data_IF_001133366805
#
_entry.id   IF_001133366805
#
_cell.length_a   1.000
_cell.length_b   1.000
_cell.length_c   1.000
_cell.angle_alpha   90.00
_cell.angle_beta   90.00
_cell.angle_gamma   90.00
#
_symmetry.space_group_name_H-M   'P 1'
#
loop_
_entity.id
_entity.type
_entity.pdbx_description
1 polymer ?
#
# COMPACT_ATOMS: atom_id res chain seq x y z
N UNK A 1 -34.23 8.94 -2.85
CA UNK A 1 -32.98 9.62 -3.30
C UNK A 1 -32.88 10.83 -2.91
N UNK A 2 -33.61 11.73 -2.89
CA UNK A 2 -33.43 13.15 -2.08
C UNK A 2 -32.90 13.20 -0.65
N UNK A 3 -33.74 12.12 0.49
CA UNK A 3 -33.43 12.47 1.79
C UNK A 3 -32.08 12.13 2.11
N UNK A 4 -31.40 11.21 0.88
CA UNK A 4 -30.02 10.55 0.95
C UNK A 4 -29.05 11.60 0.83
N UNK A 5 -29.22 12.31 -0.35
CA UNK A 5 -28.49 13.08 -0.85
C UNK A 5 -28.30 14.60 -0.02
N UNK A 6 -29.54 14.52 1.09
CA UNK A 6 -29.73 15.41 2.33
C UNK A 6 -28.42 15.51 3.06
N UNK A 7 -27.99 14.48 3.25
CA UNK A 7 -27.09 13.83 4.44
C UNK A 7 -25.71 14.66 3.89
N UNK A 8 -25.24 14.84 2.58
CA UNK A 8 -24.08 15.46 1.99
C UNK A 8 -24.36 17.20 2.38
N UNK A 9 -25.42 17.60 2.03
CA UNK A 9 -25.61 19.31 2.87
C UNK A 9 -25.79 19.01 4.55
N UNK A 10 -25.59 18.52 4.96
CA UNK A 10 -25.40 18.43 5.95
C UNK A 10 -24.36 18.96 6.79
N UNK A 11 -23.24 17.50 5.61
CA UNK A 11 -22.01 17.38 6.29
C UNK A 11 -21.41 19.19 6.05
N UNK A 12 -21.71 19.49 4.86
CA UNK A 12 -20.83 20.92 4.51
C UNK A 12 -21.31 22.23 5.23
N UNK A 13 -22.58 21.90 6.12
CA UNK A 13 -22.88 22.70 6.43
C UNK A 13 -22.64 22.69 7.98
N UNK A 14 -22.50 21.60 8.70
CA UNK A 14 -21.90 21.57 10.15
C UNK A 14 -20.42 21.96 10.02
N UNK A 15 -19.89 21.39 9.21
CA UNK A 15 -18.29 21.91 8.62
C UNK A 15 -17.96 23.19 8.78
N UNK A 16 -19.31 24.24 8.46
CA UNK A 16 -18.97 25.65 7.70
C UNK A 16 -19.37 26.10 9.36
N UNK A 17 -19.89 25.73 10.51
CA UNK A 17 -19.76 25.71 11.61
C UNK A 17 -18.76 25.44 12.50
N UNK A 18 -17.26 25.36 11.82
CA UNK A 18 -16.08 25.11 12.34
C UNK A 18 -15.92 24.33 13.66
N UNK A 19 -16.63 22.82 13.30
CA UNK A 19 -16.55 22.18 14.93
C UNK A 19 -14.70 21.85 15.27
N UNK A 20 -14.88 21.46 16.58
CA UNK A 20 -13.41 21.03 17.23
C UNK A 20 -12.86 19.94 16.29
N UNK A 21 -13.84 19.13 15.78
CA UNK A 21 -13.11 18.14 14.64
C UNK A 21 -13.55 18.40 13.37
N UNK A 22 -12.90 18.38 12.59
CA UNK A 22 -13.60 19.45 11.43
C UNK A 22 -12.09 18.50 9.82
N UNK A 23 -12.50 17.33 9.97
CA UNK A 23 -11.30 16.45 9.26
C UNK A 23 -11.65 17.04 7.89
N UNK A 24 -10.41 17.08 7.11
CA UNK A 24 -10.47 18.13 6.03
C UNK A 24 -11.34 18.91 5.39
N UNK A 25 -11.97 19.60 6.35
CA UNK A 25 -12.94 21.01 6.67
C UNK A 25 -13.68 21.09 5.03
N UNK A 26 -14.87 20.09 4.87
CA UNK A 26 -15.81 20.25 3.66
C UNK A 26 -16.76 20.99 3.61
N UNK A 27 -16.35 22.15 4.00
CA UNK A 27 -17.26 23.86 3.96
C UNK A 27 -17.37 24.53 2.81
N UNK A 28 -17.37 24.41 1.85
CA UNK A 28 -17.07 24.20 0.29
C UNK A 28 -17.55 22.80 -0.73
N UNK A 29 -17.82 23.25 -1.82
CA UNK A 29 -18.33 22.06 -2.56
C UNK A 29 -16.76 21.10 -3.14
N UNK A 30 -15.65 22.21 -3.56
CA UNK A 30 -14.66 21.45 -3.60
C UNK A 30 -14.05 20.76 -2.87
N UNK A 31 -13.82 21.00 -1.98
CA UNK A 31 -13.66 20.55 -0.29
C UNK A 31 -14.80 19.24 0.11
N UNK A 32 -15.89 19.30 -0.36
CA UNK A 32 -16.67 18.17 -0.51
C UNK A 32 -16.31 17.20 -1.11
N UNK A 33 -16.06 17.79 -2.76
CA UNK A 33 -15.96 16.94 -3.73
C UNK A 33 -14.94 16.24 -3.06
N UNK A 34 -13.99 16.75 -2.23
CA UNK A 34 -12.77 15.95 -2.55
C UNK A 34 -12.66 14.82 -1.56
N UNK A 35 -13.43 15.41 -0.52
CA UNK A 35 -13.81 14.29 0.55
C UNK A 35 -14.41 13.17 0.07
N UNK A 36 -15.26 13.13 -0.90
CA UNK A 36 -16.21 12.13 -1.36
C UNK A 36 -15.52 11.55 -1.85
N UNK A 37 -14.38 11.56 -2.75
CA UNK A 37 -13.64 11.40 -3.72
C UNK A 37 -12.45 10.49 -2.94
N UNK A 38 -12.30 10.67 -1.19
CA UNK A 38 -11.33 10.30 -0.60
C UNK A 38 -9.97 10.49 -0.71
N UNK A 39 -9.57 11.71 -1.66
CA UNK A 39 -8.02 12.32 -2.28
C UNK A 39 -7.15 12.25 -1.07
N UNK A 40 -7.69 12.51 -0.07
CA UNK A 40 -6.69 12.15 1.24
C UNK A 40 -6.11 10.80 1.36
N UNK A 41 -6.71 9.63 0.55
CA UNK A 41 -6.17 8.15 0.91
C UNK A 41 -4.92 7.96 -0.56
N UNK A 42 -4.95 8.93 -1.30
CA UNK A 42 -4.45 8.35 -2.47
C UNK A 42 -4.69 7.46 -3.96
N UNK A 43 -4.02 7.40 -4.81
CA UNK A 43 -5.10 6.46 -5.75
C UNK A 43 -4.20 5.08 -5.42
N UNK A 44 -4.88 4.00 -5.15
CA UNK A 44 -5.02 2.70 -4.91
C UNK A 44 -4.54 2.10 -6.14
N UNK A 45 -3.58 1.15 -6.86
CA UNK A 45 -4.09 0.67 -8.06
C UNK A 45 -5.28 -0.56 -7.60
N UNK A 46 -6.03 -1.23 -8.54
CA UNK A 46 -6.78 -1.80 -8.46
C UNK A 46 -6.32 -3.25 -9.20
N UNK A 47 -6.57 -2.62 -11.15
CA UNK A 47 -6.25 -3.69 -11.84
C UNK A 47 -5.08 -3.27 -12.56
N UNK A 48 -4.44 -2.06 -12.35
CA UNK A 48 -3.08 -2.10 -13.05
C UNK A 48 -2.38 -0.92 -12.62
N UNK A 49 -0.91 -1.22 -12.30
CA UNK A 49 -0.43 -0.11 -11.48
C UNK A 49 1.02 -0.81 -11.14
N UNK A 50 1.90 -0.30 -10.19
CA UNK A 50 3.01 -0.56 -9.94
C UNK A 50 2.64 -1.12 -8.64
N UNK A 51 3.77 -1.95 -8.36
CA UNK A 51 4.37 -2.51 -7.23
C UNK A 51 4.92 -2.18 -5.64
N UNK A 52 5.35 -2.10 -4.93
CA UNK A 52 5.89 -1.37 -3.65
C UNK A 52 7.53 -1.18 -3.90
N UNK A 53 8.07 -2.25 -4.84
CA UNK A 53 9.70 -2.15 -5.51
C UNK A 53 9.96 -1.10 -6.99
N UNK A 54 8.59 -1.14 -7.22
CA UNK A 54 8.97 0.08 -8.60
C UNK A 54 9.69 1.38 -8.49
N UNK A 55 10.96 1.87 -9.08
CA UNK A 55 11.43 3.02 -9.06
C UNK A 55 10.84 4.16 -9.34
N UNK A 56 10.80 5.30 -9.19
CA UNK A 56 10.20 6.58 -9.25
C UNK A 56 11.03 7.31 -10.58
N UNK A 57 9.98 7.58 -11.45
CA UNK A 57 10.60 8.64 -12.90
C UNK A 57 9.88 10.14 -12.65
N UNK A 58 9.12 9.99 -11.97
CA UNK A 58 8.83 11.69 -11.92
C UNK A 58 7.75 11.82 -10.72
N UNK A 59 6.70 12.98 -10.75
CA UNK A 59 5.81 13.26 -10.08
C UNK A 59 4.58 13.76 -11.20
N UNK A 60 3.24 12.92 -10.47
CA UNK A 60 1.86 13.46 -11.38
C UNK A 60 1.83 14.66 -10.61
N UNK A 61 1.05 15.78 -11.23
CA UNK A 61 0.55 16.86 -10.65
C UNK A 61 -1.25 17.03 -10.72
N UNK A 62 -2.26 17.43 -9.82
CA UNK A 62 -3.04 17.60 -9.58
C UNK A 62 -3.58 18.98 -8.99
N UNK A 63 -3.93 19.90 -9.69
CA UNK A 63 -4.79 21.06 -10.11
C UNK A 63 -5.94 21.00 -8.90
N UNK A 64 -5.68 21.23 -7.63
CA UNK A 64 -6.89 21.22 -6.73
C UNK A 64 -6.85 22.71 -5.94
N UNK A 65 -8.50 23.12 -6.17
CA UNK A 65 -8.90 24.53 -6.01
C UNK A 65 -9.33 24.48 -4.34
N UNK A 66 -9.06 25.65 -4.15
CA UNK A 66 -9.21 25.75 -2.83
C UNK A 66 -9.88 27.82 -2.61
N UNK A 67 -10.92 27.76 -1.31
CA UNK A 67 -10.81 28.55 -1.01
C UNK A 67 -10.08 29.74 -0.02
N UNK A 68 -9.31 30.83 -0.66
CA UNK A 68 -8.71 31.81 0.14
C UNK A 68 -9.31 32.25 0.87
N UNK A 69 -8.54 33.12 2.07
CA UNK A 69 -9.24 33.81 2.91
C UNK A 69 -10.01 34.87 1.79
N UNK A 70 -9.84 36.03 1.40
CA UNK A 70 -10.15 36.86 0.28
C UNK A 70 -11.87 36.19 0.12
N UNK A 71 -12.72 34.75 0.35
CA UNK A 71 -13.02 34.21 -0.68
C UNK A 71 -13.22 34.05 -1.62
N UNK A 72 -11.88 34.01 -2.53
CA UNK A 72 -11.45 33.47 -4.40
C UNK A 72 -11.39 32.40 -4.03
N UNK A 73 -11.70 31.38 -5.00
CA UNK A 73 -11.21 30.15 -5.13
C UNK A 73 -9.90 30.42 -5.81
N UNK A 74 -9.07 30.08 -5.90
CA UNK A 74 -7.76 29.66 -5.96
C UNK A 74 -7.15 28.27 -6.76
N UNK A 75 -6.41 28.09 -7.46
CA UNK A 75 -5.63 26.53 -8.11
C UNK A 75 -4.48 26.43 -7.49
N UNK A 76 -4.06 25.58 -7.31
CA UNK A 76 -2.84 25.25 -7.01
C UNK A 76 -2.71 23.58 -7.21
N UNK A 77 -1.14 23.48 -8.15
CA UNK A 77 -1.14 22.01 -8.63
C UNK A 77 -0.33 21.73 -7.48
N UNK A 78 -0.79 20.48 -6.42
CA UNK A 78 -0.43 19.66 -5.71
C UNK A 78 0.60 18.42 -6.47
N UNK A 79 1.49 17.43 -5.76
CA UNK A 79 2.00 16.29 -6.22
C UNK A 79 0.51 15.21 -5.90
N UNK A 80 0.18 14.87 -6.41
CA UNK A 80 -0.87 13.69 -6.42
C UNK A 80 -0.83 11.68 -6.20
N UNK A 81 0.68 12.32 -6.82
CA UNK A 81 1.27 10.66 -6.72
C UNK A 81 2.67 10.79 -7.42
N UNK A 82 2.87 9.36 -7.94
CA UNK A 82 4.50 9.35 -8.56
C UNK A 82 4.43 8.76 -9.53
N UNK A 83 5.04 8.99 -11.07
CA UNK A 83 5.18 7.82 -12.32
C UNK A 83 6.54 7.05 -11.67
N UNK A 84 6.02 6.10 -12.76
CA UNK A 84 6.62 5.08 -12.29
C UNK A 84 6.85 4.10 -13.89
N UNK A 85 7.91 3.96 -14.29
CA UNK A 85 8.51 3.27 -15.96
C UNK A 85 7.41 2.05 -16.19
N UNK A 86 7.12 2.35 -17.70
CA UNK A 86 5.92 1.05 -17.65
C UNK A 86 6.17 -0.27 -17.50
N UNK A 87 7.54 -0.55 -17.86
CA UNK A 87 8.19 -2.11 -17.31
C UNK A 87 8.03 -2.71 -15.59
N UNK A 88 7.81 -1.67 -15.08
CA UNK A 88 7.17 -1.98 -13.36
C UNK A 88 5.80 -2.48 -13.50
N UNK A 89 4.75 -1.85 -14.20
CA UNK A 89 3.33 -1.42 -14.04
C UNK A 89 3.10 -3.28 -14.51
N UNK A 90 2.19 -3.64 -13.54
CA UNK A 90 1.36 -4.85 -13.72
C UNK A 90 -0.03 -4.83 -13.21
N UNK A 91 0.06 -6.42 -13.94
CA UNK A 91 -1.61 -6.81 -13.69
C UNK A 91 -1.80 -6.73 -12.20
N UNK A 92 -2.92 -6.23 -11.47
CA UNK A 92 -3.22 -6.94 -10.11
C UNK A 92 -2.43 -6.65 -9.56
N UNK A 93 -1.94 -5.86 -8.82
CA UNK A 93 -0.56 -5.35 -8.12
C UNK A 93 -1.39 -5.35 -6.81
N UNK A 94 -1.16 -6.14 -5.48
CA UNK A 94 -1.70 -5.97 -4.45
C UNK A 94 -0.82 -5.83 -3.61
N UNK A 95 0.61 -5.85 -3.73
CA UNK A 95 1.41 -5.83 -2.93
C UNK A 95 2.05 -4.35 -3.78
N UNK A 96 1.36 -2.77 -3.35
CA UNK A 96 1.66 -1.95 -3.97
C UNK A 96 2.02 -0.85 -2.82
N UNK A 97 2.01 -1.04 -1.65
CA UNK A 97 2.40 -0.03 -0.67
C UNK A 97 3.84 0.02 -0.34
N UNK A 98 5.08 0.71 -1.08
CA UNK A 98 6.37 1.08 -0.47
C UNK A 98 6.29 1.44 0.96
N UNK A 99 5.62 1.68 2.21
CA UNK A 99 6.06 1.68 3.31
C UNK A 99 5.90 0.27 3.53
N UNK A 100 5.43 -0.67 3.23
CA UNK A 100 5.50 -1.86 3.82
C UNK A 100 6.64 -2.49 3.78
N UNK A 101 7.51 -3.72 4.88
CA UNK A 101 8.87 -4.31 4.55
C UNK A 101 8.15 -5.37 3.85
N UNK A 102 9.64 -5.69 2.70
CA UNK A 102 9.65 -6.61 1.71
C UNK A 102 9.27 -7.95 2.69
N UNK A 103 10.12 -8.04 3.73
CA UNK A 103 9.89 -9.31 4.89
C UNK A 103 8.64 -9.25 4.96
N UNK A 104 7.41 -8.49 4.98
CA UNK A 104 6.26 -8.45 5.29
C UNK A 104 5.50 -8.92 4.31
N UNK A 105 5.78 -8.70 3.24
CA UNK A 105 4.98 -9.23 1.81
C UNK A 105 5.41 -10.77 1.59
N UNK A 106 6.71 -10.69 1.73
CA UNK A 106 7.41 -12.17 1.22
C UNK A 106 6.72 -13.39 2.54
N UNK A 107 7.00 -12.89 3.82
CA UNK A 107 5.59 -13.78 4.56
C UNK A 107 4.33 -14.80 4.10
N UNK A 108 3.61 -13.28 3.74
CA UNK A 108 2.28 -13.51 3.18
C UNK A 108 1.90 -14.03 1.62
N UNK A 109 2.99 -13.96 0.96
CA UNK A 109 2.76 -13.75 -0.92
C UNK A 109 3.44 -14.97 -1.04
N UNK A 110 4.98 -15.75 -0.33
CA UNK A 110 6.05 -16.74 -0.78
C UNK A 110 4.88 -18.11 -0.65
N UNK A 111 5.04 -18.79 -1.83
CA UNK A 111 4.42 -20.31 -2.16
C UNK A 111 5.79 -21.29 -2.38
N UNK A 112 7.07 -20.94 -2.36
CA UNK A 112 8.03 -21.43 -2.72
C UNK A 112 9.15 -21.41 -1.44
N UNK A 113 9.65 -22.70 -1.03
CA UNK A 113 11.14 -22.14 -0.76
C UNK A 113 12.40 -22.20 -1.23
N UNK A 114 13.52 -21.98 -1.37
CA UNK A 114 14.78 -22.48 -1.67
C UNK A 114 15.86 -22.71 -0.39
N UNK A 115 17.21 -23.32 -1.08
CA UNK A 115 17.99 -23.60 -0.03
C UNK A 115 18.78 -22.69 -0.09
N UNK A 116 19.38 -22.07 0.59
CA UNK A 116 20.05 -21.28 0.93
C UNK A 116 21.44 -21.65 1.63
N UNK A 117 22.45 -21.11 2.08
CA UNK A 117 23.49 -20.83 3.00
C UNK A 117 23.10 -20.30 3.92
N UNK A 118 23.42 -20.30 5.72
CA UNK A 118 23.44 -19.80 6.88
C UNK A 118 24.26 -18.72 6.49
N UNK A 119 24.49 -17.92 7.11
CA UNK A 119 25.65 -16.56 7.39
C UNK A 119 25.40 -15.98 8.59
N UNK A 120 26.73 -15.74 8.70
CA UNK A 120 27.01 -14.79 10.26
C UNK A 120 26.88 -13.61 10.27
N UNK A 121 27.00 -12.80 11.45
CA UNK A 121 26.50 -11.59 11.09
C UNK A 121 27.46 -10.70 10.60
N UNK A 122 28.71 -11.43 10.01
CA UNK A 122 29.84 -10.69 8.90
C UNK A 122 29.38 -10.67 7.60
N UNK A 123 28.22 -12.00 6.85
CA UNK A 123 27.63 -12.37 5.76
C UNK A 123 28.52 -13.90 5.36
N UNK A 124 29.64 -14.38 6.19
CA UNK A 124 30.57 -15.44 6.18
C UNK A 124 29.50 -16.75 6.14
N UNK A 125 29.57 -17.65 5.10
CA UNK A 125 28.88 -19.13 4.92
C UNK A 125 29.38 -19.78 6.41
N UNK A 126 28.53 -20.33 7.40
CA UNK A 126 28.35 -21.06 8.50
C UNK A 126 28.55 -22.23 8.15
N UNK A 127 29.75 -22.94 8.70
CA UNK A 127 30.20 -24.15 8.00
C UNK A 127 29.85 -24.95 9.81
N UNK A 128 29.31 -26.55 9.43
CA UNK A 128 29.38 -27.83 10.28
C UNK A 128 31.01 -28.04 11.01
N UNK A 129 31.32 -28.85 12.16
CA UNK A 129 32.04 -29.28 12.49
C UNK A 129 32.71 -30.36 11.67
N UNK A 130 32.43 -30.47 10.56
CA UNK A 130 33.35 -31.01 9.43
C UNK A 130 33.32 -30.21 8.53
N UNK A 131 32.94 -28.59 8.60
CA UNK A 131 33.83 -28.16 7.37
C UNK A 131 32.25 -27.72 6.60
N UNK A 132 31.33 -28.40 6.74
CA UNK A 132 30.36 -27.99 5.07
C UNK A 132 29.48 -27.12 5.53
N UNK A 133 29.46 -26.28 4.53
CA UNK A 133 28.10 -25.09 4.88
C UNK A 133 27.02 -26.19 4.89
N UNK A 134 26.40 -25.09 6.12
CA UNK A 134 24.75 -25.52 6.91
C UNK A 134 23.75 -25.07 5.97
N UNK A 135 23.10 -25.51 5.43
CA UNK A 135 21.96 -25.29 4.43
C UNK A 135 20.53 -24.82 5.49
N UNK A 136 20.15 -23.81 4.74
CA UNK A 136 18.81 -23.42 5.61
C UNK A 136 17.93 -23.19 4.27
N UNK A 137 16.75 -23.67 4.48
CA UNK A 137 15.38 -23.54 3.74
C UNK A 137 14.67 -21.61 3.91
N UNK A 138 15.08 -21.05 3.02
CA UNK A 138 14.96 -19.70 3.19
C UNK A 138 13.15 -20.09 2.16
N UNK A 139 12.54 -18.31 2.43
CA UNK A 139 11.43 -18.48 1.35
C UNK A 139 11.87 -17.38 -0.31
N UNK A 140 11.67 -18.28 -1.14
CA UNK A 140 11.93 -17.48 -2.23
C UNK A 140 10.75 -16.80 -2.66
N UNK A 141 10.94 -15.38 -2.73
CA UNK A 141 10.15 -14.41 -3.21
C UNK A 141 10.65 -13.43 -4.39
N UNK A 142 10.00 -13.38 -5.45
CA UNK A 142 9.96 -12.62 -6.57
C UNK A 142 10.59 -12.73 -7.36
N UNK A 143 11.21 -12.10 -8.38
CA UNK A 143 11.66 -11.97 -9.51
C UNK A 143 12.97 -10.82 -9.33
N UNK A 144 14.00 -10.66 -9.80
CA UNK A 144 15.23 -9.85 -9.48
C UNK A 144 15.46 -9.65 -10.81
N UNK A 145 15.17 -8.20 -10.88
CA UNK A 145 15.04 -7.57 -11.86
C UNK A 145 16.34 -6.00 -12.08
N UNK A 146 17.29 -6.00 -12.79
CA UNK A 146 18.21 -4.89 -12.87
C UNK A 146 17.73 -3.79 -13.51
N UNK A 147 17.75 -2.80 -12.78
CA UNK A 147 17.04 -1.41 -13.34
C UNK A 147 18.03 -0.33 -13.88
N UNK A 148 18.50 -0.06 -14.51
CA UNK A 148 19.44 1.61 -14.83
C UNK A 148 18.63 2.60 -14.94
N UNK A 149 18.79 3.43 -14.41
CA UNK A 149 18.23 4.92 -14.51
C UNK A 149 19.04 5.80 -15.16
N UNK A 150 19.86 5.33 -15.93
CA UNK A 150 20.70 5.87 -17.14
C UNK A 150 21.48 6.96 -16.16
N UNK A 151 21.88 7.01 -14.81
CA UNK A 151 22.47 7.99 -14.00
C UNK A 151 23.56 8.08 -14.15
N UNK A 152 24.23 6.78 -14.76
CA UNK A 152 25.55 6.14 -14.77
C UNK A 152 26.23 5.50 -13.77
N UNK A 153 25.29 5.48 -12.60
CA UNK A 153 25.60 4.65 -11.54
C UNK A 153 25.21 3.27 -11.88
N UNK A 154 25.60 2.12 -10.34
CA UNK A 154 25.79 1.16 -10.82
C UNK A 154 24.10 0.61 -10.80
N UNK A 155 23.68 -0.67 -11.71
CA UNK A 155 22.13 -1.11 -11.57
C UNK A 155 21.46 -1.38 -10.55
N UNK A 156 20.52 -0.65 -9.96
CA UNK A 156 19.84 -1.18 -8.80
C UNK A 156 19.51 -2.59 -9.47
N UNK A 157 19.37 -3.40 -7.72
CA UNK A 157 18.64 -4.67 -8.24
C UNK A 157 17.20 -4.70 -7.15
N UNK A 158 15.99 -4.64 -8.03
CA UNK A 158 15.05 -4.85 -7.61
C UNK A 158 13.93 -6.02 -7.70
N UNK A 159 13.36 -6.34 -6.68
CA UNK A 159 13.05 -7.26 -6.43
C UNK A 159 11.44 -6.86 -6.81
N UNK A 160 10.96 -7.41 -7.57
CA UNK A 160 9.38 -7.44 -8.26
C UNK A 160 8.60 -8.54 -7.78
N UNK A 161 7.11 -8.70 -7.18
CA UNK A 161 6.37 -9.71 -6.96
C UNK A 161 5.97 -10.87 -8.02
N UNK A 162 5.97 -11.61 -8.18
CA UNK A 162 5.13 -12.21 -9.27
C UNK A 162 3.99 -12.16 -9.05
N UNK A 163 3.11 -12.10 -10.27
CA UNK A 163 1.64 -12.78 -10.56
C UNK A 163 0.98 -13.79 -9.77
N UNK A 164 1.62 -14.84 -9.41
CA UNK A 164 1.41 -15.77 -8.55
C UNK A 164 1.32 -15.48 -7.36
N UNK A 165 2.50 -14.36 -6.98
CA UNK A 165 2.26 -14.01 -5.15
C UNK A 165 1.51 -13.22 -5.11
N UNK A 166 1.20 -12.35 -6.32
CA UNK A 166 0.37 -11.28 -5.76
C UNK A 166 -1.20 -12.64 -5.55
N UNK A 167 -1.07 -13.11 -6.43
CA UNK A 167 -2.42 -13.83 -6.35
C UNK A 167 -2.71 -14.52 -5.00
N UNK A 168 -1.56 -15.13 -4.09
CA UNK A 168 -1.22 -15.54 -3.31
C UNK A 168 -1.66 -14.98 -1.73
N UNK A 169 -0.34 -13.64 -1.87
CA UNK A 169 -0.99 -12.47 -1.04
C UNK A 169 -1.95 -11.88 -1.40
N UNK A 170 -3.61 -11.97 -1.83
CA UNK A 170 -4.49 -11.81 -2.23
C UNK A 170 -5.62 -12.74 -1.43
N UNK A 171 -5.07 -13.68 -1.32
CA UNK A 171 -6.05 -14.83 -0.92
C UNK A 171 -5.72 -14.94 0.39
N UNK A 172 -4.28 -15.02 0.66
CA UNK A 172 -3.96 -15.42 2.31
C UNK A 172 -3.89 -14.20 3.42
N UNK A 173 -3.81 -13.45 2.85
CA UNK A 173 -3.68 -11.97 3.62
C UNK A 173 -4.69 -11.13 3.67
N UNK A 174 -5.35 -10.44 2.19
CA UNK A 174 -6.50 -9.45 2.40
C UNK A 174 -7.82 -10.45 2.40
N UNK A 175 -7.69 -11.30 1.62
CA UNK A 175 -9.11 -12.02 2.00
C UNK A 175 -9.26 -12.57 3.44
N UNK A 176 -8.57 -14.09 3.55
CA UNK A 176 -8.58 -14.50 4.40
C UNK A 176 -8.68 -13.72 5.93
N UNK A 177 -6.91 -13.68 6.38
CA UNK A 177 -7.04 -12.94 7.45
C UNK A 177 -7.62 -11.33 7.45
N UNK A 178 -7.51 -10.62 6.30
CA UNK A 178 -8.15 -9.40 6.70
C UNK A 178 -9.44 -9.18 6.70
N UNK A 179 -10.12 -9.51 5.57
CA UNK A 179 -11.55 -9.20 4.96
C UNK A 179 -12.38 -10.43 6.14
N UNK A 180 -12.10 -11.99 5.79
CA UNK A 180 -12.67 -13.00 6.81
C UNK A 180 -12.75 -12.58 8.80
N UNK A 181 -11.29 -11.98 8.61
CA UNK A 181 -11.15 -11.24 10.45
C UNK A 181 -12.04 -10.70 10.52
N UNK A 182 -12.42 -9.23 9.89
CA UNK A 182 -13.17 -8.39 10.06
C UNK A 182 -14.80 -8.75 9.97
N UNK A 183 -14.82 -9.30 9.00
CA UNK A 183 -16.73 -10.07 8.87
C UNK A 183 -16.75 -11.07 10.39
N UNK A 184 -15.94 -11.66 10.63
CA UNK A 184 -16.37 -12.17 11.77
C UNK A 184 -16.23 -11.66 12.78
N UNK A 185 -15.43 -10.83 13.29
CA UNK A 185 -15.58 -9.73 14.45
C UNK A 185 -16.96 -9.33 14.60
N UNK A 186 -17.71 -8.93 13.18
CA UNK A 186 -18.88 -8.56 13.46
C UNK A 186 -20.01 -9.18 13.96
N UNK A 187 -19.89 -10.85 13.22
CA UNK A 187 -20.83 -11.41 13.66
C UNK A 187 -20.86 -12.46 14.80
N UNK A 188 -19.39 -12.47 14.91
CA UNK A 188 -18.98 -14.26 16.30
C UNK A 188 -18.59 -13.51 17.21
N UNK A 189 -17.66 -11.87 17.24
CA UNK A 189 -17.29 -11.25 18.11
C UNK A 189 -15.57 -11.00 18.30
N UNK A 190 -15.16 -10.67 18.80
CA UNK A 190 -13.51 -10.43 19.56
C UNK A 190 -13.08 -11.21 20.28
N UNK A 191 -12.18 -11.37 19.93
CA UNK A 191 -11.19 -12.73 21.16
C UNK A 191 -10.96 -11.44 22.55
N UNK A 192 -10.23 -9.93 21.89
CA UNK A 192 -9.57 -9.19 22.56
C UNK A 192 -10.06 -7.64 22.37
N UNK A 193 -9.66 -6.76 23.02
CA UNK A 193 -9.49 -5.44 21.75
C UNK A 193 -8.39 -5.11 21.19
N UNK A 194 -7.41 -6.30 21.67
CA UNK A 194 -5.98 -5.66 21.51
C UNK A 194 -5.66 -6.48 20.25
N UNK A 195 -4.98 -5.86 18.98
CA UNK A 195 -4.87 -5.84 17.82
C UNK A 195 -3.59 -6.43 17.38
N UNK A 196 -3.33 -8.07 17.13
CA UNK A 196 -3.80 -8.55 16.05
C UNK A 196 -4.71 -9.40 16.84
N UNK A 197 -5.70 -9.54 17.35
CA UNK A 197 -6.19 -10.70 17.77
C UNK A 197 -7.61 -11.49 17.03
N UNK A 198 -7.22 -12.91 16.96
CA UNK A 198 -8.44 -13.57 15.85
C UNK A 198 -10.09 -13.39 16.27
N UNK A 199 -11.27 -13.55 15.87
CA UNK A 199 -12.16 -13.82 16.27
C UNK A 199 -12.53 -15.28 16.96
N UNK A 200 -13.18 -15.02 17.83
CA UNK A 200 -14.16 -16.06 18.73
C UNK A 200 -14.60 -17.11 17.84
N UNK A 201 -13.77 -18.50 17.30
CA UNK A 201 -14.55 -19.50 17.09
C UNK A 201 -15.26 -20.25 17.82
#
# INVERSE_FOLDING_TARGET
ILIGYSSYASVTIRAAANPPMNSNNPSNPFALYSLLNRDQYGDKPLLYGPQFSAPTSGYKYKDVRYLDDDGKYKTVSIISGYEHPDEFMHLFPRMWNYAASKESYKSWSAYRTRTDYERDENGEIVRDAQGRPNKIEVLDFGRRTLWDDGSGYEPLVIVEPTFRENLNYFFTYQLNHMYWRYFLWNFVGRQSDIQPTDAII
#
